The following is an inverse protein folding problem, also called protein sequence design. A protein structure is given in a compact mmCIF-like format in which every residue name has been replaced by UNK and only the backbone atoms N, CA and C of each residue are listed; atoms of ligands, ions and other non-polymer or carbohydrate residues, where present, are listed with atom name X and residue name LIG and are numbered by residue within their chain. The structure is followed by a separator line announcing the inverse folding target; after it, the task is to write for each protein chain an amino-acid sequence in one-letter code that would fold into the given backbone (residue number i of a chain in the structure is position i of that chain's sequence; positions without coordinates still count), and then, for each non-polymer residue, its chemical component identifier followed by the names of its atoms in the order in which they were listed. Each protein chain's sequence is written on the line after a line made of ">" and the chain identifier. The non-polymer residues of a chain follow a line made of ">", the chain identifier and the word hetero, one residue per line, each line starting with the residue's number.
data_IF_366364099047
#
_entry.id   IF_366364099047
#
_cell.length_a   1.000
_cell.length_b   1.000
_cell.length_c   1.000
_cell.angle_alpha   90.00
_cell.angle_beta   90.00
_cell.angle_gamma   90.00
#
_symmetry.space_group_name_H-M   'P 1'
#
loop_
_entity.id
_entity.type
_entity.pdbx_description
1 polymer ?
#
# COMPACT_ATOMS: atom_id res chain seq x y z
N UNK A 1 8.32 19.32 22.91
CA UNK A 1 7.58 19.43 21.45
C UNK A 1 7.48 18.28 20.88
N UNK A 2 6.14 17.81 20.59
CA UNK A 2 5.88 16.61 20.37
C UNK A 2 5.79 17.43 18.22
N UNK A 3 7.01 16.37 17.72
CA UNK A 3 7.27 16.47 16.18
C UNK A 3 6.09 16.13 15.92
N UNK A 4 5.43 16.55 15.13
CA UNK A 4 4.28 16.99 14.67
C UNK A 4 4.41 15.60 13.32
N UNK A 5 3.73 14.63 12.98
CA UNK A 5 4.06 14.33 11.65
C UNK A 5 3.93 14.77 10.86
N UNK A 6 4.75 14.94 9.97
CA UNK A 6 3.91 16.65 8.60
C UNK A 6 2.60 15.38 7.85
N UNK A 7 1.59 16.19 8.39
CA UNK A 7 -0.13 15.45 7.87
C UNK A 7 0.08 16.23 6.13
N UNK A 8 0.54 16.42 5.48
CA UNK A 8 1.10 17.12 3.73
C UNK A 8 0.80 16.22 2.58
N UNK A 9 1.16 14.27 3.88
CA UNK A 9 1.86 13.20 2.57
C UNK A 9 1.01 12.10 3.79
N UNK A 10 0.09 11.37 2.44
CA UNK A 10 -0.37 9.70 3.33
C UNK A 10 0.45 8.84 2.63
N UNK A 11 0.84 7.66 2.84
CA UNK A 11 1.00 6.60 2.34
C UNK A 11 0.48 5.50 2.65
N UNK A 12 -0.42 4.97 2.15
CA UNK A 12 -1.35 3.51 2.69
C UNK A 12 -0.46 2.70 2.36
N UNK A 13 -0.43 1.44 3.31
CA UNK A 13 0.25 0.36 2.94
C UNK A 13 -1.16 -0.73 3.59
N UNK A 14 -0.48 -2.04 3.34
CA UNK A 14 -1.27 -2.94 3.12
C UNK A 14 -1.23 -4.20 2.05
N UNK A 15 -1.98 -5.42 2.33
CA UNK A 15 -1.81 -6.36 1.92
C UNK A 15 -2.18 -6.38 0.43
N UNK A 16 -1.92 -6.54 -0.69
CA UNK A 16 -2.68 -6.79 -2.41
C UNK A 16 -4.00 -7.27 -1.69
N UNK A 17 -5.38 -6.63 -2.67
CA UNK A 17 -6.70 -6.23 -2.42
C UNK A 17 -6.92 -5.64 -1.14
N UNK A 18 -6.15 -4.97 -0.49
CA UNK A 18 -6.87 -4.58 0.63
C UNK A 18 -7.58 -3.35 0.48
N UNK A 19 -7.50 -2.34 -0.98
CA UNK A 19 -8.12 -1.41 -1.22
C UNK A 19 -7.60 -0.30 -1.35
N UNK A 20 -6.16 -0.13 -1.70
CA UNK A 20 -5.06 1.18 -0.77
C UNK A 20 -5.40 1.99 -2.66
N UNK A 21 -5.38 1.37 -3.74
CA UNK A 21 -5.72 2.36 -4.25
C UNK A 21 -6.80 3.08 -4.25
N UNK A 22 -8.36 2.52 -4.36
CA UNK A 22 -9.26 2.73 -3.93
C UNK A 22 -9.43 4.02 -3.01
N UNK A 23 -8.88 4.05 -1.94
CA UNK A 23 -9.06 4.67 -0.46
C UNK A 23 -8.14 5.50 -0.92
N UNK A 24 -7.00 5.56 -1.42
CA UNK A 24 -6.17 6.43 -2.21
C UNK A 24 -6.68 7.74 -2.96
N UNK A 25 -7.41 7.13 -3.73
CA UNK A 25 -8.31 8.19 -4.96
C UNK A 25 -8.67 8.48 -3.93
N UNK A 26 -10.03 8.02 -3.38
CA UNK A 26 -10.98 8.94 -2.27
C UNK A 26 -10.94 9.78 -1.61
N UNK A 27 -9.79 9.51 -0.89
CA UNK A 27 -8.84 10.48 0.15
C UNK A 27 -8.17 11.24 -0.62
N UNK A 28 -7.44 11.51 -1.41
CA UNK A 28 -7.05 12.64 -2.36
C UNK A 28 -7.80 13.27 -2.53
N UNK A 29 -8.99 12.90 -3.54
CA UNK A 29 -10.49 14.22 -3.92
C UNK A 29 -10.89 14.94 -2.79
N UNK A 30 -11.21 14.04 -2.07
CA UNK A 30 -11.58 14.48 -0.11
C UNK A 30 -10.64 15.55 -0.29
N UNK A 31 -9.29 15.59 0.17
CA UNK A 31 -8.35 16.76 0.47
C UNK A 31 -7.81 17.58 -0.49
N UNK A 32 -8.40 17.34 -1.80
CA UNK A 32 -7.89 18.03 -3.24
C UNK A 32 -6.61 18.05 -3.29
N UNK A 33 -6.31 16.52 -3.13
CA UNK A 33 -4.56 15.90 -3.22
C UNK A 33 -4.78 15.19 -4.82
N UNK A 34 -3.22 14.82 -4.62
CA UNK A 34 -3.36 14.24 -6.02
C UNK A 34 -3.11 12.83 -5.38
N UNK A 35 -3.45 12.08 -6.21
CA UNK A 35 -3.13 10.32 -5.33
C UNK A 35 -1.97 9.58 -6.72
N UNK A 36 -1.32 8.67 -5.98
CA UNK A 36 -0.43 8.18 -7.16
C UNK A 36 -0.29 6.18 -6.72
N UNK A 37 -0.14 5.60 -7.87
CA UNK A 37 -0.23 4.21 -6.62
C UNK A 37 1.37 3.99 -7.66
N UNK A 38 2.66 2.96 -6.69
CA UNK A 38 3.51 2.98 -7.04
C UNK A 38 3.58 1.62 -8.17
N UNK A 39 2.51 0.95 -8.21
CA UNK A 39 2.57 -0.02 -9.04
C UNK A 39 2.22 0.11 -10.62
N UNK A 40 1.25 1.17 -10.10
CA UNK A 40 1.03 1.84 -12.11
C UNK A 40 2.68 2.64 -12.33
N UNK A 41 2.91 3.90 -11.67
CA UNK A 41 4.13 4.20 -11.64
C UNK A 41 5.29 3.48 -12.26
N UNK A 42 5.50 2.08 -11.54
CA UNK A 42 6.45 0.95 -12.53
C UNK A 42 6.05 0.19 -13.32
N UNK A 43 4.76 0.04 -13.58
CA UNK A 43 3.98 -0.12 -14.88
C UNK A 43 4.33 0.64 -16.06
N UNK A 44 3.96 1.36 -16.09
CA UNK A 44 3.92 2.74 -16.52
C UNK A 44 5.72 3.39 -16.84
N UNK A 45 6.93 2.73 -16.08
CA UNK A 45 7.93 3.09 -16.36
C UNK A 45 8.65 1.77 -16.67
N UNK A 46 8.40 0.90 -16.74
CA UNK A 46 8.72 -0.71 -17.41
C UNK A 46 8.12 -0.83 -18.38
N UNK A 47 6.77 -0.33 -18.75
CA UNK A 47 6.06 -0.49 -19.92
C UNK A 47 5.67 -2.29 -20.15
N UNK A 48 5.45 -2.64 -18.62
CA UNK A 48 5.61 -4.14 -18.74
C UNK A 48 4.63 -4.15 -17.20
N UNK A 49 3.98 -4.91 -17.49
CA UNK A 49 2.70 -5.15 -15.93
C UNK A 49 3.92 -5.69 -14.29
N UNK A 50 3.51 -5.76 -13.38
CA UNK A 50 3.72 -6.15 -12.39
C UNK A 50 4.43 -7.66 -12.74
N UNK A 51 3.22 -8.41 -12.99
CA UNK A 51 3.90 -9.91 -13.43
C UNK A 51 4.57 -9.84 -14.35
N UNK A 52 4.57 -9.68 -15.49
CA UNK A 52 5.88 -9.73 -16.69
C UNK A 52 6.80 -8.82 -16.19
N UNK A 53 7.20 -8.36 -15.37
CA UNK A 53 8.65 -7.99 -14.96
C UNK A 53 9.01 -8.82 -13.90
N UNK A 54 8.16 -9.86 -13.03
CA UNK A 54 8.76 -10.65 -12.31
C UNK A 54 9.01 -11.70 -13.04
N UNK A 55 8.45 -12.09 -14.25
CA UNK A 55 8.57 -13.14 -15.28
C UNK A 55 10.06 -12.93 -15.73
N UNK A 56 10.18 -11.83 -16.08
CA UNK A 56 11.07 -11.32 -17.51
C UNK A 56 12.15 -10.98 -16.50
N UNK A 57 12.45 -10.19 -15.51
CA UNK A 57 13.56 -9.61 -14.60
C UNK A 57 13.70 -10.57 -13.37
N UNK A 58 12.64 -10.90 -12.61
CA UNK A 58 12.89 -11.25 -11.61
C UNK A 58 12.32 -10.09 -10.57
N UNK A 59 12.30 -11.06 -9.28
CA UNK A 59 12.36 -9.99 -8.03
C UNK A 59 12.92 -9.39 -7.40
N UNK A 60 14.24 -9.40 -7.96
CA UNK A 60 15.38 -8.46 -7.31
C UNK A 60 15.39 -7.38 -8.30
N UNK A 61 15.06 -7.62 -9.12
CA UNK A 61 14.98 -5.88 -10.49
C UNK A 61 13.99 -4.87 -10.07
N UNK A 62 12.54 -5.69 -9.67
CA UNK A 62 11.20 -5.25 -9.28
C UNK A 62 11.51 -4.53 -8.36
N UNK A 63 12.32 -5.31 -7.17
CA UNK A 63 12.39 -4.61 -6.21
C UNK A 63 13.38 -2.89 -6.27
N UNK A 64 14.21 -3.32 -7.15
CA UNK A 64 15.12 -2.02 -7.50
C UNK A 64 13.94 -1.01 -7.84
N UNK A 65 13.50 -1.40 -8.74
CA UNK A 65 12.67 -0.22 -9.33
C UNK A 65 11.51 0.21 -8.52
N UNK A 66 10.95 -0.78 -7.56
CA UNK A 66 10.26 -0.04 -6.71
C UNK A 66 10.86 0.83 -6.02
N UNK A 67 11.99 0.58 -5.35
CA UNK A 67 12.88 1.91 -4.64
C UNK A 67 13.23 3.21 -5.14
N UNK A 68 13.17 2.87 -6.80
CA UNK A 68 13.93 4.16 -7.43
C UNK A 68 12.49 4.47 -7.39
N UNK A 69 11.46 4.36 -8.04
CA UNK A 69 10.07 5.00 -8.15
C UNK A 69 8.86 5.65 -6.71
N UNK A 70 9.53 4.83 -5.37
CA UNK A 70 9.38 5.16 -4.29
C UNK A 70 10.20 6.67 -4.30
N UNK A 71 11.54 6.53 -4.13
CA UNK A 71 12.30 7.85 -3.78
C UNK A 71 11.62 9.14 -4.81
N UNK A 72 11.38 8.57 -5.82
CA UNK A 72 10.66 9.89 -6.58
C UNK A 72 9.34 10.42 -5.53
N UNK A 73 8.64 9.40 -5.19
CA UNK A 73 7.77 10.53 -4.28
C UNK A 73 7.67 11.29 -2.94
N UNK A 74 8.92 11.22 -2.86
CA UNK A 74 9.62 11.88 -1.56
C UNK A 74 9.69 13.25 -1.40
N UNK A 75 9.68 13.90 -2.79
CA UNK A 75 9.78 15.36 -2.82
C UNK A 75 8.32 15.83 -2.79
N UNK A 76 7.45 15.10 -3.65
CA UNK A 76 6.42 16.11 -4.12
C UNK A 76 5.59 16.14 -2.86
N UNK A 77 4.67 17.48 -2.21
CA UNK A 77 3.76 17.35 -1.64
C UNK A 77 2.59 17.51 -1.60
N UNK A 78 1.46 17.16 -1.05
CA UNK A 78 0.07 16.70 -0.88
C UNK A 78 -0.46 16.28 -1.98
N UNK A 79 0.26 14.99 -1.55
CA UNK A 79 -0.20 13.37 -2.47
C UNK A 79 -0.74 12.14 -1.20
N UNK A 80 -1.68 11.28 -1.89
CA UNK A 80 -1.66 9.73 -1.06
C UNK A 80 -0.92 9.20 -2.02
N UNK A 81 -0.20 8.56 -1.29
CA UNK A 81 0.40 7.52 -2.27
C UNK A 81 -0.13 6.31 -1.58
N UNK A 82 -0.62 5.08 -3.34
CA UNK A 82 -0.98 3.61 -2.66
C UNK A 82 0.54 3.20 -2.50
N UNK A 83 0.76 2.27 -1.90
CA UNK A 83 2.23 1.35 -1.82
C UNK A 83 1.46 -0.06 -2.30
N UNK A 84 2.80 -0.77 -2.69
CA UNK A 84 2.57 -2.76 -3.11
C UNK A 84 2.76 -3.08 -2.42
N UNK A 85 2.26 -4.17 -2.13
CA UNK A 85 2.25 -5.30 -0.83
C UNK A 85 3.39 -5.54 -0.04
N UNK A 86 4.37 -5.42 -1.14
CA UNK A 86 5.66 -5.30 -0.65
C UNK A 86 6.53 -4.47 -0.49
N UNK A 87 6.22 -2.80 -0.74
CA UNK A 87 6.76 -1.81 -0.51
C UNK A 87 7.55 -1.90 1.25
N UNK A 88 6.37 -1.50 1.66
CA UNK A 88 6.74 -1.36 3.17
C UNK A 88 7.57 -2.61 4.07
N UNK A 89 7.40 -3.69 3.59
CA UNK A 89 8.26 -4.61 4.18
C UNK A 89 9.76 -4.41 3.93
N UNK A 90 10.59 -4.00 3.17
CA UNK A 90 11.87 -3.45 3.06
C UNK A 90 12.11 -2.12 3.77
N UNK A 91 12.99 -2.76 4.95
CA UNK A 91 13.14 -1.86 6.24
C UNK A 91 13.54 -0.39 5.89
N UNK A 92 14.02 -0.05 4.55
CA UNK A 92 14.85 1.59 3.96
C UNK A 92 13.60 2.13 3.37
N UNK A 93 12.70 1.43 2.94
CA UNK A 93 11.42 1.95 2.25
C UNK A 93 10.09 2.20 3.05
N UNK A 94 10.63 1.75 4.38
CA UNK A 94 9.88 1.90 5.17
C UNK A 94 10.18 3.08 6.23
N UNK A 95 11.39 3.20 6.61
CA UNK A 95 12.24 3.95 7.13
C UNK A 95 12.09 5.56 5.98
N UNK A 96 12.07 5.49 5.13
CA UNK A 96 11.81 6.47 3.71
C UNK A 96 10.26 7.00 4.09
N UNK A 97 9.18 6.22 4.12
CA UNK A 97 8.09 6.66 4.29
C UNK A 97 7.55 7.14 5.35
N UNK A 98 8.18 6.53 6.33
CA UNK A 98 7.74 6.93 7.77
C UNK A 98 8.50 8.00 8.54
N UNK A 99 9.40 8.62 7.81
CA UNK A 99 10.38 9.89 8.00
C UNK A 99 9.78 10.77 6.88
N UNK A 100 8.64 10.34 5.70
CA UNK A 100 8.19 11.75 5.15
C UNK A 100 6.47 11.98 5.08
N UNK A 101 6.13 11.30 5.73
CA UNK A 101 4.67 11.47 5.81
C UNK A 101 3.87 10.14 6.87
N UNK A 102 2.38 10.68 6.92
CA UNK A 102 1.44 9.58 7.76
C UNK A 102 1.66 7.81 6.72
N UNK A 103 2.01 7.04 7.30
CA UNK A 103 1.60 5.77 6.96
C UNK A 103 0.76 5.15 7.57
N UNK A 104 -0.42 4.89 6.72
CA UNK A 104 -1.52 3.93 7.08
C UNK A 104 -1.82 2.59 6.97
N UNK A 105 -1.79 1.55 7.87
CA UNK A 105 -1.95 0.33 7.20
C UNK A 105 -3.77 0.15 7.16
N UNK A 106 -3.95 0.05 6.32
CA UNK A 106 -5.39 -1.11 5.49
C UNK A 106 -5.37 -2.65 5.86
N UNK A 107 -6.29 -2.76 7.43
CA UNK A 107 -6.23 -4.19 7.60
C UNK A 107 -7.18 -5.20 6.94
N UNK A 108 -7.37 -5.69 6.34
CA UNK A 108 -8.24 -6.88 6.01
C UNK A 108 -7.44 -7.76 6.31
N UNK A 109 -8.61 -8.55 7.24
CA UNK A 109 -8.51 -10.13 7.48
C UNK A 109 -8.48 -10.99 5.79
N UNK A 110 -7.58 -11.87 5.97
CA UNK A 110 -7.47 -12.87 5.24
C UNK A 110 -8.85 -13.71 3.88
N UNK A 111 -9.54 -13.98 4.56
CA UNK A 111 -10.70 -14.57 4.53
C UNK A 111 -11.29 -13.43 3.31
N UNK A 112 -11.16 -11.84 3.79
CA UNK A 112 -12.14 -11.15 3.05
C UNK A 112 -10.70 -10.30 1.59
N UNK A 113 -9.96 -10.51 1.99
CA UNK A 113 -8.58 -10.49 1.10
C UNK A 113 -8.95 -12.15 -0.59
N UNK A 114 -8.88 -12.95 0.16
CA UNK A 114 -9.05 -14.00 -0.64
C UNK A 114 -10.27 -13.81 -1.89
N UNK A 115 -11.52 -13.14 -0.89
CA UNK A 115 -13.15 -13.15 -1.39
C UNK A 115 -12.58 -12.29 -2.60
N UNK A 116 -11.64 -11.09 -2.68
CA UNK A 116 -11.88 -10.16 -3.78
C UNK A 116 -10.59 -10.52 -4.78
N UNK A 117 -10.23 -11.47 -5.27
CA UNK A 117 -9.38 -11.86 -6.15
C UNK A 117 -10.11 -12.31 -7.35
N UNK A 118 -9.01 -12.52 -8.08
CA UNK A 118 -10.21 -12.75 -9.25
C UNK A 118 -10.72 -13.76 -9.48
N UNK A 119 -11.67 -14.69 -9.94
CA UNK A 119 -12.30 -16.30 -10.48
C UNK A 119 -10.94 -16.94 -10.11
N UNK A 120 -10.08 -16.64 -11.20
CA UNK A 120 -8.80 -17.83 -11.58
C UNK A 120 -7.77 -17.80 -10.66
N UNK A 121 -7.64 -16.76 -9.41
CA UNK A 121 -6.99 -16.80 -8.52
C UNK A 121 -7.77 -17.48 -7.18
N UNK A 122 -8.65 -17.59 -7.38
CA UNK A 122 -9.32 -17.68 -6.23
C UNK A 122 -9.60 -19.34 -5.70
N UNK A 123 -8.88 -19.85 -6.39
CA UNK A 123 -9.09 -21.19 -6.36
C UNK A 123 -7.74 -21.74 -6.80
N UNK A 124 -6.43 -21.27 -5.57
CA UNK A 124 -4.68 -21.85 -6.00
C UNK A 124 -4.86 -23.12 -5.50
N UNK A 125 -4.46 -24.51 -6.23
CA UNK A 125 -3.92 -25.22 -5.35
C UNK A 125 -3.53 -25.21 -4.16
N UNK A 126 -3.87 -26.17 -3.48
CA UNK A 126 -3.69 -26.28 -1.73
C UNK A 126 -2.27 -25.65 -1.26
N UNK A 127 -1.20 -26.37 -1.56
CA UNK A 127 0.12 -25.74 -1.86
C UNK A 127 0.29 -24.35 -1.79
N UNK A 128 -0.33 -23.51 -2.93
CA UNK A 128 0.21 -22.08 -3.29
C UNK A 128 -0.97 -21.52 -2.05
N UNK A 129 -2.32 -21.81 -1.69
CA UNK A 129 -3.20 -21.38 -0.58
C UNK A 129 -2.45 -21.48 0.61
N UNK A 130 -1.65 -21.81 1.11
CA UNK A 130 -0.83 -22.62 2.10
C UNK A 130 0.38 -21.43 2.04
N UNK A 131 1.02 -20.85 0.79
CA UNK A 131 1.92 -19.88 0.67
C UNK A 131 1.82 -18.73 1.00
N UNK A 132 0.13 -18.66 0.24
CA UNK A 132 -0.50 -17.34 0.26
C UNK A 132 -0.79 -16.69 1.65
N UNK A 133 -1.13 -17.41 2.35
CA UNK A 133 -1.55 -17.37 3.65
C UNK A 133 -0.24 -16.93 4.73
N UNK A 134 1.00 -18.14 4.05
CA UNK A 134 1.84 -17.60 4.94
C UNK A 134 3.24 -16.36 4.60
N UNK A 135 2.72 -15.75 3.08
CA UNK A 135 3.46 -14.42 3.06
C UNK A 135 2.11 -13.50 3.47
N UNK A 136 0.85 -13.98 3.78
CA UNK A 136 0.41 -12.87 4.68
C UNK A 136 0.24 -12.42 5.58
N UNK A 137 0.50 -13.50 6.93
CA UNK A 137 0.98 -13.25 8.15
C UNK A 137 2.23 -12.90 8.52
N UNK A 138 3.27 -12.83 7.15
CA UNK A 138 5.01 -12.56 7.19
C UNK A 138 4.65 -10.91 6.87
N UNK A 139 3.87 -10.81 6.11
CA UNK A 139 4.09 -9.04 6.14
C UNK A 139 3.38 -8.38 7.32
N UNK A 140 1.98 -9.04 7.35
CA UNK A 140 1.88 -8.31 8.46
C UNK A 140 2.56 -7.69 9.83
N UNK A 141 3.34 -8.61 10.08
CA UNK A 141 4.52 -7.82 11.02
C UNK A 141 5.47 -6.51 10.87
N UNK A 142 5.55 -6.58 9.06
CA UNK A 142 5.68 -4.93 8.27
C UNK A 142 5.20 -4.08 8.38
N UNK A 143 3.81 -4.51 8.37
CA UNK A 143 2.65 -3.60 8.59
C UNK A 143 2.25 -2.68 10.00
N UNK A 144 2.83 -3.60 10.98
CA UNK A 144 2.39 -2.92 12.07
C UNK A 144 2.95 -1.67 12.41
N UNK A 145 4.76 -1.38 12.01
CA UNK A 145 5.49 -0.44 12.11
C UNK A 145 4.64 0.99 11.23
N UNK A 146 3.24 0.85 10.85
CA UNK A 146 2.94 2.31 10.31
C UNK A 146 1.82 2.82 11.54
N UNK A 147 2.28 4.00 11.44
CA UNK A 147 1.36 5.13 12.14
C UNK A 147 0.36 5.11 12.66
N UNK A 148 -0.39 4.57 11.95
CA UNK A 148 -1.84 4.23 12.33
C UNK A 148 -2.34 3.20 11.48
N UNK A 149 -2.97 2.16 12.14
CA UNK A 149 -3.81 0.90 11.54
C UNK A 149 -5.68 1.30 11.77
N UNK A 150 -5.57 1.16 10.14
CA UNK A 150 -7.19 1.04 10.31
C UNK A 150 -7.92 -0.07 9.84
N UNK A 151 -9.06 -0.82 10.73
CA UNK A 151 -9.68 -1.66 10.19
C UNK A 151 -10.77 -1.89 9.18
N UNK A 152 -9.89 -2.21 8.26
CA UNK A 152 -10.82 -2.13 6.70
C UNK A 152 -11.91 -3.31 6.27
N UNK A 153 -12.21 -3.93 7.66
CA UNK A 153 -12.99 -5.16 6.71
C UNK A 153 -14.28 -5.16 6.67
N UNK A 154 -15.17 -4.14 7.65
CA UNK A 154 -16.32 -4.09 7.48
C UNK A 154 -16.49 -2.21 6.96
N UNK A 155 -15.54 -1.47 6.93
CA UNK A 155 -16.14 -0.06 6.61
C UNK A 155 -16.10 0.15 4.88
N UNK A 156 -16.99 1.18 4.57
CA UNK A 156 -17.02 1.48 3.44
C UNK A 156 -15.80 2.57 3.33
N UNK A 157 -15.24 2.69 1.98
CA UNK A 157 -14.16 3.70 2.03
C UNK A 157 -14.59 5.15 2.26
N UNK A 158 -15.51 5.54 2.18
CA UNK A 158 -16.50 6.84 2.63
C UNK A 158 -16.02 6.86 4.30
N UNK A 159 -16.39 6.14 4.53
CA UNK A 159 -16.12 5.81 6.34
C UNK A 159 -14.86 5.69 6.48
N UNK A 160 -14.13 5.32 5.97
CA UNK A 160 -12.28 5.19 6.17
C UNK A 160 -11.80 6.57 5.62
N UNK A 161 -12.15 7.00 4.66
CA UNK A 161 -11.89 8.37 4.24
C UNK A 161 -11.87 9.79 5.34
N UNK A 162 -13.09 9.22 6.12
CA UNK A 162 -13.18 10.26 7.26
C UNK A 162 -12.53 9.99 8.25
N UNK A 163 -12.73 8.94 8.70
CA UNK A 163 -11.63 8.47 10.16
C UNK A 163 -10.16 8.69 9.65
N UNK A 164 -9.68 8.90 8.50
CA UNK A 164 -8.53 9.63 8.06
C UNK A 164 -8.46 11.07 7.82
N UNK A 165 -9.06 11.74 7.67
CA UNK A 165 -9.52 12.68 7.93
C UNK A 165 -9.51 13.49 9.04
N UNK A 166 -10.48 12.89 9.75
CA UNK A 166 -10.45 13.39 11.85
C UNK A 166 -9.22 13.15 11.88
N UNK A 167 -8.66 12.07 11.74
CA UNK A 167 -7.00 12.06 12.52
C UNK A 167 -6.14 13.06 11.35
N UNK A 168 -6.10 13.09 10.63
CA UNK A 168 -5.30 13.91 9.99
C UNK A 168 -5.28 15.92 10.58
N UNK A 169 -6.59 16.12 10.67
CA UNK A 169 -7.16 16.97 11.16
C UNK A 169 -6.73 17.25 13.29
N UNK A 170 -6.56 16.06 13.57
CA UNK A 170 -6.26 16.25 15.21
C UNK A 170 -5.19 16.46 15.80
#
# INVERSE_FOLDING_TARGET
>A
MSTRVKADKVYLVGFMGAGKTTVARALARRLDWEAVDIDELIEQRERLSVSEIFVKHGEPYFRMVERAVLADQLAPRHRVVATGGGTFVDPQNRAAINGDGVSVWLDVPLDRVIARLPPDNRRPLAADRVEFERLFHARRDAYQHAHIRLDASRASVDALVEELVDWLDS
#
